data_IF_405428697072
#
_entry.id   IF_405428697072
#
_cell.length_a   1.000
_cell.length_b   1.000
_cell.length_c   1.000
_cell.angle_alpha   90.00
_cell.angle_beta   90.00
_cell.angle_gamma   90.00
#
_symmetry.space_group_name_H-M   'P 1'
#
loop_
_entity.id
_entity.type
_entity.pdbx_description
1 polymer ?
#
# COMPACT_ATOMS: atom_id res chain seq x y z
N UNK A 1 12.95 -8.25 25.10
CA UNK A 1 12.11 -8.15 25.66
C UNK A 1 10.79 -7.08 25.63
N UNK A 2 10.02 -7.59 25.16
CA UNK A 2 8.07 -6.66 25.20
C UNK A 2 8.20 -6.51 26.44
N UNK A 3 8.08 -5.57 27.44
CA UNK A 3 7.33 -5.17 28.47
C UNK A 3 5.59 -5.55 28.54
N UNK A 4 5.27 -6.28 30.02
CA UNK A 4 3.83 -5.88 29.80
C UNK A 4 2.93 -4.90 29.43
N UNK A 5 3.50 -3.72 29.91
CA UNK A 5 3.04 -2.43 29.57
C UNK A 5 2.77 -2.07 28.03
N UNK A 6 4.15 -2.43 26.88
CA UNK A 6 3.56 -2.33 25.99
C UNK A 6 2.73 -3.19 25.11
N UNK A 7 2.39 -4.30 25.71
CA UNK A 7 1.14 -5.30 25.16
C UNK A 7 0.11 -4.58 25.30
N UNK A 8 -0.47 -3.20 26.58
CA UNK A 8 -1.57 -2.75 26.38
C UNK A 8 -1.52 -1.66 25.39
N UNK A 9 -0.62 -1.24 24.57
CA UNK A 9 -0.63 -0.18 24.27
C UNK A 9 0.41 -0.54 22.62
N UNK A 10 -0.69 -0.46 21.75
CA UNK A 10 -0.03 -1.09 20.29
C UNK A 10 0.51 0.30 19.86
N UNK A 11 0.21 1.71 20.29
CA UNK A 11 0.85 2.34 19.90
C UNK A 11 2.41 2.68 20.04
N UNK A 12 3.01 1.80 21.17
CA UNK A 12 4.11 1.77 21.80
C UNK A 12 5.10 0.81 20.86
N UNK A 13 4.48 -0.24 20.52
CA UNK A 13 5.29 -1.15 19.15
C UNK A 13 5.05 -0.61 18.45
N UNK A 14 4.31 0.39 17.68
CA UNK A 14 4.53 1.28 16.34
C UNK A 14 4.92 1.90 16.25
N UNK A 15 5.94 2.64 17.44
CA UNK A 15 6.74 3.94 17.96
C UNK A 15 8.22 3.04 17.78
N UNK A 16 8.02 1.91 18.43
CA UNK A 16 9.24 1.09 18.45
C UNK A 16 9.85 0.26 17.35
N UNK A 17 8.79 -0.53 16.30
CA UNK A 17 9.31 -0.76 15.18
C UNK A 17 9.56 0.51 13.99
N UNK A 18 8.84 1.20 14.07
CA UNK A 18 9.14 2.71 13.28
C UNK A 18 10.61 3.51 14.07
N UNK A 19 11.27 3.53 15.47
CA UNK A 19 12.00 3.95 15.54
C UNK A 19 12.83 2.84 15.04
N UNK A 20 13.34 1.80 15.18
CA UNK A 20 13.80 0.86 14.82
C UNK A 20 14.24 0.93 13.64
N UNK A 21 13.06 0.91 12.74
CA UNK A 21 13.43 1.70 11.21
C UNK A 21 14.44 2.79 10.95
N UNK A 22 13.87 3.92 11.64
CA UNK A 22 14.52 5.25 11.43
C UNK A 22 16.28 5.12 12.29
N UNK A 23 16.33 4.12 13.24
CA UNK A 23 17.51 4.25 13.71
C UNK A 23 18.63 3.65 12.89
N UNK A 24 18.02 2.64 11.95
CA UNK A 24 18.85 1.35 10.98
C UNK A 24 18.86 2.22 10.08
N UNK A 25 18.13 2.90 9.66
CA UNK A 25 18.03 4.13 8.10
C UNK A 25 19.10 5.23 7.87
N UNK A 26 19.66 5.84 9.78
CA UNK A 26 20.04 6.28 9.88
C UNK A 26 21.76 5.96 10.49
N UNK A 27 21.82 4.86 10.66
CA UNK A 27 23.00 4.48 11.01
C UNK A 27 24.09 4.84 10.35
N UNK A 28 24.30 4.98 9.02
CA UNK A 28 25.29 6.12 8.28
C UNK A 28 26.03 7.21 9.15
N UNK A 29 24.72 8.03 9.31
CA UNK A 29 25.53 9.11 9.98
C UNK A 29 26.31 9.45 10.78
N UNK A 30 25.60 8.05 12.13
CA UNK A 30 25.93 7.66 13.41
C UNK A 30 27.73 6.55 12.88
N UNK A 31 28.11 7.01 11.67
CA UNK A 31 29.48 5.74 11.59
C UNK A 31 29.62 4.42 10.94
N UNK A 32 28.32 3.95 11.06
CA UNK A 32 28.44 2.40 10.63
C UNK A 32 28.11 2.05 9.21
N UNK A 33 29.08 1.24 8.78
CA UNK A 33 28.82 0.89 7.50
C UNK A 33 27.64 0.18 6.86
N UNK A 34 27.17 0.83 6.12
CA UNK A 34 25.53 0.52 5.07
C UNK A 34 25.56 0.27 3.79
N UNK A 35 25.53 -0.96 3.30
CA UNK A 35 25.18 -0.68 1.68
C UNK A 35 23.48 -0.42 1.74
N UNK A 36 23.55 0.34 0.90
CA UNK A 36 21.65 1.12 1.14
C UNK A 36 21.21 0.28 -0.26
N UNK A 37 21.91 -0.48 -1.11
CA UNK A 37 21.22 -1.45 -2.34
C UNK A 37 20.85 -2.43 -1.67
N UNK A 38 21.45 -3.06 -0.11
CA UNK A 38 21.19 -4.40 0.07
C UNK A 38 19.53 -4.55 -0.07
N UNK A 39 19.37 -6.01 0.23
CA UNK A 39 18.28 -6.78 0.27
C UNK A 39 17.78 -6.75 1.63
N UNK A 40 18.55 -6.26 2.77
CA UNK A 40 18.07 -6.00 3.93
C UNK A 40 17.41 -4.77 4.35
N UNK A 41 17.45 -4.03 3.79
CA UNK A 41 16.37 -2.44 3.19
C UNK A 41 15.53 -2.96 3.38
N UNK A 42 15.23 -3.41 2.05
CA UNK A 42 13.47 -4.25 1.73
C UNK A 42 12.66 -5.11 3.07
N UNK A 43 13.44 -6.01 3.42
CA UNK A 43 13.32 -6.43 4.32
C UNK A 43 12.75 -5.98 5.82
N UNK A 44 13.96 -4.89 6.59
CA UNK A 44 13.44 -4.01 7.04
C UNK A 44 11.94 -3.56 7.09
N UNK A 45 11.54 -2.98 5.77
CA UNK A 45 10.72 -2.09 5.20
C UNK A 45 8.96 -2.70 5.50
N UNK A 46 9.31 -4.09 5.16
CA UNK A 46 8.31 -5.07 5.13
C UNK A 46 7.99 -5.33 6.35
N UNK A 47 8.83 -5.97 7.32
CA UNK A 47 8.97 -6.69 8.46
C UNK A 47 8.48 -5.30 9.77
N UNK A 48 8.83 -4.08 9.52
CA UNK A 48 8.46 -2.80 10.26
C UNK A 48 6.96 -3.10 10.41
N UNK A 49 6.16 -3.48 8.80
CA UNK A 49 4.78 -2.80 8.71
C UNK A 49 3.89 -4.38 8.74
N UNK A 50 4.70 -5.35 9.01
CA UNK A 50 4.16 -6.51 9.65
C UNK A 50 3.95 -6.89 10.31
N UNK A 51 4.93 -6.67 11.52
CA UNK A 51 5.71 -6.44 13.01
C UNK A 51 4.11 -5.44 13.82
N UNK A 52 3.69 -4.61 12.94
CA UNK A 52 2.59 -3.72 13.44
C UNK A 52 1.62 -3.89 13.10
N UNK A 53 1.35 -4.74 11.70
CA UNK A 53 -0.12 -5.36 12.01
C UNK A 53 -0.62 -6.35 12.61
N UNK A 54 0.78 -7.31 12.97
CA UNK A 54 0.28 -8.73 13.82
C UNK A 54 0.18 -7.92 15.22
N UNK A 55 0.39 -6.83 15.79
CA UNK A 55 0.49 -6.52 17.07
C UNK A 55 -0.71 -5.90 17.14
N UNK A 56 -1.04 -5.08 16.01
CA UNK A 56 -2.80 -4.31 16.44
C UNK A 56 -3.62 -5.56 16.07
N UNK A 57 -3.70 -6.46 15.36
CA UNK A 57 -4.23 -7.51 15.06
C UNK A 57 -4.22 -8.05 16.72
N UNK A 58 -3.27 -8.89 17.14
CA UNK A 58 -3.28 -9.49 18.52
C UNK A 58 -4.07 -8.60 19.54
N UNK A 59 -3.73 -7.05 19.48
CA UNK A 59 -4.37 -5.99 20.82
C UNK A 59 -5.95 -6.04 20.37
N UNK A 60 -6.62 -5.63 18.85
CA UNK A 60 -7.89 -5.63 19.27
C UNK A 60 -8.46 -6.84 19.03
N UNK A 61 -7.99 -8.29 19.24
CA UNK A 61 -8.57 -9.54 19.61
C UNK A 61 -8.23 -9.73 21.36
N UNK A 62 -7.24 -9.43 21.81
CA UNK A 62 -7.22 -9.55 23.48
C UNK A 62 -8.40 -8.17 24.02
N UNK A 63 -8.86 -7.26 22.84
CA UNK A 63 -9.42 -6.04 23.84
C UNK A 63 -10.87 -6.64 23.67
N UNK A 64 -11.25 -7.48 22.59
CA UNK A 64 -12.64 -7.89 22.27
C UNK A 64 -12.69 -9.05 23.40
N UNK A 65 -11.77 -10.05 23.81
CA UNK A 65 -11.99 -10.94 24.37
C UNK A 65 -12.49 -10.92 26.02
N UNK A 66 -11.80 -9.60 26.55
CA UNK A 66 -12.00 -9.07 28.12
C UNK A 66 -13.07 -8.66 27.75
N UNK A 67 -13.63 -8.02 26.74
CA UNK A 67 -14.98 -7.00 26.70
C UNK A 67 -16.44 -8.02 26.45
N UNK A 68 -15.99 -9.42 26.27
CA UNK A 68 -17.43 -10.40 26.53
C UNK A 68 -17.89 -10.02 24.71
N UNK A 69 -17.01 -9.73 23.48
CA UNK A 69 -17.83 -9.43 22.34
C UNK A 69 -18.34 -8.53 22.29
N UNK A 70 -18.33 -7.27 22.90
CA UNK A 70 -19.04 -6.40 22.48
C UNK A 70 -18.46 -5.44 21.60
N UNK A 71 -18.97 -4.70 20.28
CA UNK A 71 -18.49 -4.45 19.44
C UNK A 71 -17.93 -3.01 19.69
N UNK A 72 -16.59 -2.29 20.02
CA UNK A 72 -16.27 -1.59 19.71
C UNK A 72 -15.19 -1.35 18.53
N UNK A 73 -15.85 -0.30 17.68
CA UNK A 73 -14.73 0.15 16.60
C UNK A 73 -13.87 -0.58 16.07
N UNK A 74 -13.99 -1.43 15.35
CA UNK A 74 -12.34 -2.23 14.70
C UNK A 74 -11.99 -1.37 13.91
N UNK A 75 -10.45 -1.33 13.93
CA UNK A 75 -9.08 -0.75 13.55
C UNK A 75 -9.37 -1.88 11.87
N UNK A 76 -9.64 -2.90 12.03
CA UNK A 76 -9.93 -4.06 10.76
C UNK A 76 -10.64 -4.40 9.97
N UNK A 77 -11.53 -3.16 10.83
CA UNK A 77 -13.33 -4.19 10.07
C UNK A 77 -13.27 -5.54 10.59
N UNK A 78 -14.13 -6.37 9.06
CA UNK A 78 -14.88 -7.35 9.07
C UNK A 78 -13.97 -8.67 9.33
N UNK A 79 -12.40 -8.25 8.80
CA UNK A 79 -11.90 -9.27 8.64
C UNK A 79 -10.73 -9.66 9.94
N UNK A 80 -11.11 -10.13 11.63
CA UNK A 80 -10.15 -10.18 12.78
C UNK A 80 -9.82 -11.60 13.03
N UNK A 81 -8.71 -11.73 14.01
CA UNK A 81 -8.77 -13.24 14.66
C UNK A 81 -9.61 -13.89 15.28
N UNK A 82 -9.82 -15.10 15.00
CA UNK A 82 -10.46 -16.08 15.53
C UNK A 82 -9.60 -16.30 17.58
N UNK A 83 -8.55 -16.62 16.92
CA UNK A 83 -7.72 -17.47 17.98
C UNK A 83 -6.46 -16.20 17.50
N UNK A 84 -5.53 -16.08 19.10
CA UNK A 84 -3.90 -15.55 19.05
C UNK A 84 -3.47 -16.48 18.53
N UNK A 85 -2.52 -15.59 17.74
CA UNK A 85 -1.39 -16.80 17.05
C UNK A 85 -0.36 -16.50 18.10
N UNK A 86 0.45 -18.09 17.75
CA UNK A 86 1.43 -18.47 18.54
C UNK A 86 2.70 -17.44 17.94
N UNK A 87 3.80 -17.89 18.86
CA UNK A 87 5.38 -17.06 18.67
C UNK A 87 5.76 -17.87 17.08
N UNK A 88 5.40 -19.08 17.10
CA UNK A 88 5.72 -19.94 15.72
C UNK A 88 4.98 -19.60 14.47
N UNK A 89 3.59 -19.03 14.62
CA UNK A 89 2.69 -18.48 13.51
C UNK A 89 3.26 -16.99 12.97
N UNK A 90 3.27 -16.44 13.97
CA UNK A 90 4.25 -15.48 13.54
C UNK A 90 5.55 -14.63 13.15
N UNK A 91 6.41 -15.63 13.17
CA UNK A 91 7.78 -16.22 12.94
C UNK A 91 7.79 -16.68 11.55
N UNK A 92 6.40 -17.56 11.27
CA UNK A 92 6.02 -18.32 10.03
C UNK A 92 5.51 -16.99 8.83
N UNK A 93 4.92 -16.16 9.73
CA UNK A 93 3.99 -15.01 9.00
C UNK A 93 5.16 -13.65 8.61
N UNK A 94 6.14 -13.76 9.48
CA UNK A 94 7.20 -13.05 9.03
C UNK A 94 8.29 -12.86 7.68
N UNK A 95 8.59 -14.45 8.18
CA UNK A 95 9.46 -15.22 7.13
C UNK A 95 8.52 -15.59 6.17
N UNK A 96 7.23 -15.36 5.78
CA UNK A 96 6.57 -16.13 4.61
C UNK A 96 7.16 -15.53 3.73
N UNK A 97 7.76 -16.19 2.18
CA UNK A 97 8.18 -15.55 0.73
C UNK A 97 6.93 -14.96 0.24
N UNK A 98 6.46 -15.21 -0.17
CA UNK A 98 5.22 -14.56 -0.28
C UNK A 98 5.14 -13.40 0.17
N UNK A 99 5.51 -11.96 -0.51
CA UNK A 99 5.83 -10.67 0.25
C UNK A 99 6.49 -10.81 1.13
N UNK A 100 7.77 -11.78 1.18
CA UNK A 100 8.82 -10.86 2.06
C UNK A 100 9.55 -9.72 1.81
N UNK A 101 10.01 -9.34 0.65
CA UNK A 101 10.73 -8.43 -0.14
C UNK A 101 10.58 -7.00 -0.65
N UNK A 102 9.19 -7.41 -1.26
CA UNK A 102 8.42 -6.57 -2.19
C UNK A 102 6.84 -6.85 -2.25
N UNK A 103 6.08 -6.34 -2.87
CA UNK A 103 4.72 -6.68 -2.97
C UNK A 103 3.58 -6.40 -1.92
N UNK A 104 2.53 -7.19 -2.22
CA UNK A 104 1.27 -6.49 -1.75
C UNK A 104 1.24 -6.77 -0.02
N UNK A 105 1.31 -5.79 0.60
CA UNK A 105 1.18 -6.10 2.23
C UNK A 105 -0.31 -7.08 2.93
N UNK A 106 -0.09 -7.44 3.55
CA UNK A 106 -1.22 -8.03 4.12
C UNK A 106 -1.24 -8.51 5.35
N UNK A 107 -2.07 -8.94 6.03
CA UNK A 107 -2.69 -8.70 7.30
C UNK A 107 -2.18 -10.14 7.89
N UNK A 108 -1.79 -10.70 9.22
CA UNK A 108 -1.30 -11.78 9.69
C UNK A 108 -2.72 -12.93 9.30
N UNK A 109 -4.35 -12.37 9.17
CA UNK A 109 -5.52 -12.68 8.89
C UNK A 109 -5.49 -13.46 7.47
N UNK A 110 -4.70 -12.71 6.88
CA UNK A 110 -4.93 -13.18 5.25
C UNK A 110 -4.05 -14.12 5.10
N UNK A 111 -3.07 -14.25 5.86
CA UNK A 111 -1.65 -15.29 5.67
C UNK A 111 -2.30 -16.51 6.04
N UNK A 112 -2.95 -16.59 7.46
CA UNK A 112 -3.72 -17.58 8.04
C UNK A 112 -5.08 -17.94 7.21
N UNK A 113 -5.43 -17.11 6.91
CA UNK A 113 -6.70 -17.77 5.55
C UNK A 113 -6.35 -18.09 4.23
N UNK A 114 -4.73 -17.89 3.91
CA UNK A 114 -4.11 -18.43 2.75
C UNK A 114 -3.66 -19.96 3.34
N UNK A 115 -3.37 -20.28 3.97
CA UNK A 115 -3.03 -21.52 5.41
C UNK A 115 -3.93 -22.47 4.90
N UNK A 116 -5.13 -22.25 5.64
CA UNK A 116 -6.30 -23.13 6.42
C UNK A 116 -7.42 -22.97 5.04
N UNK A 117 -7.76 -22.19 3.75
CA UNK A 117 -7.97 -22.34 2.72
C UNK A 117 -7.59 -23.73 2.01
N UNK A 118 -8.15 -24.20 1.23
CA UNK A 118 -7.91 -25.36 0.30
C UNK A 118 -7.62 -24.94 -1.01
N UNK A 119 -6.44 -25.33 -1.24
CA UNK A 119 -5.95 -25.00 -3.40
C UNK A 119 -6.99 -24.84 -3.91
N UNK A 120 -7.38 -23.75 -4.60
CA UNK A 120 -8.51 -23.63 -5.84
C UNK A 120 -7.52 -23.61 -7.24
N UNK A 121 -8.24 -24.12 -8.41
CA UNK A 121 -7.38 -23.73 -9.58
C UNK A 121 -8.16 -22.20 -10.00
N UNK A 122 -6.96 -21.54 -10.08
CA UNK A 122 -7.12 -19.86 -10.18
C UNK A 122 -6.60 -19.67 -11.80
N UNK A 123 -6.92 -20.43 -12.70
CA UNK A 123 -6.69 -20.24 -13.84
C UNK A 123 -6.76 -18.84 -14.76
N UNK A 124 -7.88 -18.30 -14.33
CA UNK A 124 -8.51 -17.16 -15.10
C UNK A 124 -8.20 -16.02 -14.65
N UNK A 125 -7.71 -15.41 -13.85
CA UNK A 125 -7.56 -14.44 -12.98
C UNK A 125 -6.16 -14.86 -13.05
N UNK A 126 -5.30 -15.63 -12.84
CA UNK A 126 -4.00 -15.63 -12.82
C UNK A 126 -3.58 -15.55 -14.22
N UNK A 127 -4.54 -16.16 -15.47
CA UNK A 127 -3.99 -15.35 -17.08
C UNK A 127 -4.22 -14.44 -17.19
N UNK A 128 -5.54 -13.46 -16.83
CA UNK A 128 -5.52 -12.04 -16.90
C UNK A 128 -4.18 -11.45 -16.02
N UNK A 129 -3.51 -11.70 -15.16
CA UNK A 129 -2.90 -11.19 -14.50
C UNK A 129 -1.45 -11.21 -15.45
N UNK A 130 -0.98 -12.33 -15.53
CA UNK A 130 0.05 -12.57 -16.68
C UNK A 130 0.05 -11.88 -17.55
N UNK A 131 -0.93 -11.48 -18.48
CA UNK A 131 -1.16 -10.35 -19.28
C UNK A 131 -0.46 -9.02 -19.30
N UNK A 132 -1.01 -8.47 -18.42
CA UNK A 132 -0.70 -7.64 -17.55
C UNK A 132 0.86 -7.51 -16.77
N UNK A 133 1.26 -8.23 -16.29
CA UNK A 133 2.85 -8.36 -16.22
C UNK A 133 3.63 -8.11 -17.88
N UNK A 134 3.34 -9.24 -18.52
CA UNK A 134 3.90 -9.55 -19.88
C UNK A 134 3.91 -7.53 -20.69
N UNK A 135 2.96 -7.46 -20.68
CA UNK A 135 2.50 -6.02 -21.45
C UNK A 135 3.46 -4.58 -20.56
N UNK A 136 3.15 -4.64 -18.93
CA UNK A 136 3.99 -3.77 -18.72
C UNK A 136 5.56 -4.65 -18.78
N UNK A 137 5.95 -5.06 -18.72
CA UNK A 137 7.34 -5.40 -18.74
C UNK A 137 7.90 -5.21 -20.24
N UNK A 138 6.97 -5.62 -21.45
CA UNK A 138 7.22 -4.87 -22.89
C UNK A 138 7.86 -3.51 -22.84
N UNK A 139 6.53 -2.43 -22.22
CA UNK A 139 6.42 -1.02 -21.98
C UNK A 139 8.06 -0.47 -21.16
N UNK A 140 8.65 -1.47 -20.37
CA UNK A 140 9.82 -1.22 -19.70
C UNK A 140 10.92 -1.44 -20.27
N UNK A 141 10.85 -2.78 -21.07
CA UNK A 141 11.64 -3.08 -21.81
C UNK A 141 12.05 -1.77 -23.21
N UNK A 142 11.02 -1.49 -23.67
CA UNK A 142 11.16 -0.54 -24.69
C UNK A 142 11.68 0.32 -23.99
N UNK A 143 11.04 1.15 -23.17
CA UNK A 143 11.74 2.46 -22.30
C UNK A 143 13.32 2.40 -22.34
N UNK A 144 13.54 1.16 -21.48
CA UNK A 144 15.13 1.02 -21.04
C UNK A 144 16.11 1.06 -22.75
N UNK A 145 15.15 0.26 -24.06
CA UNK A 145 15.95 0.79 -25.10
C UNK A 145 15.86 2.20 -25.31
N UNK A 146 14.98 2.94 -25.36
CA UNK A 146 15.16 4.21 -26.01
C UNK A 146 15.03 5.38 -25.31
N UNK A 147 15.43 5.20 -24.01
CA UNK A 147 16.36 6.01 -23.10
C UNK A 147 17.23 5.67 -21.92
N UNK A 148 18.18 6.66 -22.34
CA UNK A 148 19.22 5.93 -21.60
C UNK A 148 19.53 6.74 -20.01
N UNK A 149 19.40 6.08 -18.89
CA UNK A 149 19.13 6.44 -17.51
C UNK A 149 20.14 7.05 -16.89
N UNK A 150 21.71 7.13 -17.85
CA UNK A 150 22.89 8.03 -17.60
C UNK A 150 22.73 9.55 -17.64
N UNK A 151 21.47 9.31 -18.10
CA UNK A 151 21.28 11.29 -18.14
C UNK A 151 21.49 12.01 -16.37
N UNK A 152 20.59 11.52 -16.20
CA UNK A 152 20.36 11.64 -14.38
C UNK A 152 21.84 11.61 -13.90
N UNK A 153 22.87 11.00 -14.36
CA UNK A 153 23.90 11.38 -13.69
C UNK A 153 24.85 12.00 -14.40
N UNK A 154 25.10 12.24 -15.44
CA UNK A 154 25.60 13.42 -16.56
C UNK A 154 25.70 14.56 -16.31
N UNK A 155 26.63 15.29 -16.61
CA UNK A 155 26.60 16.57 -16.66
C UNK A 155 25.80 17.86 -17.16
N UNK A 156 25.24 16.88 -18.58
CA UNK A 156 24.04 17.37 -19.54
C UNK A 156 22.86 18.48 -18.42
N UNK A 157 22.51 17.04 -17.41
CA UNK A 157 21.62 17.37 -16.37
C UNK A 157 21.75 19.03 -16.01
N UNK A 158 22.97 19.44 -15.66
CA UNK A 158 23.28 20.62 -15.34
C UNK A 158 22.91 21.83 -15.97
N UNK A 159 23.69 21.55 -17.14
CA UNK A 159 24.15 22.20 -18.20
C UNK A 159 22.80 22.33 -19.68
N UNK A 160 22.10 21.69 -19.70
CA UNK A 160 20.92 21.70 -20.32
C UNK A 160 20.16 22.68 -20.16
N UNK A 161 18.94 23.16 -21.30
CA UNK A 161 17.94 24.24 -21.00
C UNK A 161 16.74 23.32 -20.20
N UNK A 162 16.05 24.36 -19.68
CA UNK A 162 14.87 23.94 -18.87
C UNK A 162 14.01 22.76 -19.63
N UNK A 163 13.36 23.24 -20.97
CA UNK A 163 12.98 22.36 -21.69
C UNK A 163 13.37 21.02 -21.80
N UNK A 164 14.66 21.06 -22.76
CA UNK A 164 15.66 19.79 -22.70
C UNK A 164 15.76 18.64 -21.69
N UNK A 165 15.73 19.16 -19.87
CA UNK A 165 15.56 18.67 -19.15
C UNK A 165 14.46 18.21 -19.20
N UNK A 166 13.88 18.87 -19.60
CA UNK A 166 12.00 18.15 -18.97
C UNK A 166 11.31 17.58 -19.74
N UNK A 167 12.72 17.58 -20.81
CA UNK A 167 11.90 16.00 -22.18
C UNK A 167 12.92 15.17 -21.76
N UNK A 168 13.88 15.35 -21.26
CA UNK A 168 14.66 13.99 -20.66
C UNK A 168 14.19 13.05 -19.10
N UNK A 169 13.78 13.60 -18.30
CA UNK A 169 13.56 13.27 -17.41
C UNK A 169 12.27 13.11 -16.88
N UNK A 170 10.85 13.58 -17.82
CA UNK A 170 9.80 12.57 -17.84
C UNK A 170 10.06 10.88 -18.42
N UNK A 171 10.19 10.84 -19.81
CA UNK A 171 10.39 9.56 -19.89
C UNK A 171 10.92 9.10 -19.34
N UNK A 172 12.65 9.23 -18.77
CA UNK A 172 13.46 8.22 -18.22
C UNK A 172 12.53 7.86 -16.26
N UNK A 173 11.76 9.26 -16.11
CA UNK A 173 11.45 8.87 -14.44
C UNK A 173 9.96 8.15 -14.51
N UNK A 174 9.21 7.86 -16.36
CA UNK A 174 8.33 7.32 -16.16
C UNK A 174 8.77 5.34 -16.50
N UNK A 175 9.86 5.00 -17.10
CA UNK A 175 10.84 4.13 -17.11
C UNK A 175 11.12 3.84 -15.41
N UNK A 176 11.70 4.38 -14.43
CA UNK A 176 11.64 4.19 -13.30
C UNK A 176 10.34 3.98 -12.58
N UNK A 177 9.54 4.33 -12.61
CA UNK A 177 8.02 4.15 -12.56
C UNK A 177 7.97 2.58 -12.63
N UNK A 178 7.87 1.83 -13.96
CA UNK A 178 7.62 1.19 -14.74
C UNK A 178 8.17 -0.36 -14.06
N UNK A 179 9.68 0.17 -13.49
CA UNK A 179 10.73 -0.68 -13.14
C UNK A 179 9.57 -1.22 -11.88
N UNK A 180 8.77 -0.12 -10.88
CA UNK A 180 8.13 -0.71 -9.84
C UNK A 180 6.93 -1.08 -10.38
N UNK A 181 6.43 -1.07 -11.31
CA UNK A 181 4.76 -1.39 -11.45
C UNK A 181 5.40 -3.37 -11.84
N UNK A 182 6.27 -3.57 -12.66
CA UNK A 182 6.51 -4.70 -13.03
C UNK A 182 6.79 -5.57 -11.64
N UNK A 183 7.47 -5.07 -10.45
CA UNK A 183 8.08 -6.02 -9.44
C UNK A 183 6.49 -5.77 -8.94
N UNK A 184 6.02 -4.66 -9.00
CA UNK A 184 4.84 -5.10 -7.73
C UNK A 184 3.37 -6.34 -8.44
N UNK A 185 3.60 -6.13 -9.81
CA UNK A 185 2.60 -6.79 -10.23
C UNK A 185 2.99 -8.94 -9.98
N UNK A 186 4.50 -8.53 -10.53
CA UNK A 186 5.10 -10.42 -10.10
C UNK A 186 4.64 -10.40 -8.89
N UNK A 187 4.93 -9.73 -7.64
CA UNK A 187 4.78 -10.16 -6.33
C UNK A 187 3.04 -10.10 -5.96
N UNK A 188 1.97 -9.56 -7.37
CA UNK A 188 0.66 -9.73 -6.58
C UNK A 188 0.62 -11.38 -7.49
N UNK A 189 1.24 -11.73 -8.72
CA UNK A 189 1.26 -12.99 -9.33
C UNK A 189 1.35 -14.10 -8.46
N UNK A 190 2.47 -13.55 -8.02
CA UNK A 190 3.01 -14.91 -6.69
C UNK A 190 1.98 -14.91 -5.05
N UNK A 191 1.31 -13.70 -4.65
CA UNK A 191 0.19 -14.32 -4.40
C UNK A 191 -1.14 -15.00 -4.94
N UNK A 192 -1.77 -14.03 -5.77
CA UNK A 192 -2.60 -15.26 -6.80
C UNK A 192 -2.39 -16.76 -6.82
N UNK A 193 -0.89 -17.07 -7.25
CA UNK A 193 -0.92 -18.47 -7.07
C UNK A 193 -0.65 -19.25 -6.10
N UNK A 194 -0.70 -18.50 -5.29
CA UNK A 194 -0.79 -19.25 -3.84
C UNK A 194 -2.59 -19.42 -3.04
N UNK A 195 -3.27 -18.40 -3.81
CA UNK A 195 -4.36 -18.42 -3.20
C UNK A 195 -4.40 -17.13 -2.35
N UNK A 196 -3.42 -16.58 -2.08
CA UNK A 196 -3.04 -15.64 -1.00
C UNK A 196 -4.64 -14.20 -1.27
N UNK A 197 -4.76 -13.96 -0.46
CA UNK A 197 -5.90 -12.40 -0.50
C UNK A 197 -7.12 -12.80 -1.58
N UNK A 198 -7.30 -14.40 -1.72
CA UNK A 198 -8.41 -14.93 -2.29
C UNK A 198 -9.84 -14.83 -1.65
N UNK A 199 -10.87 -13.74 -2.04
CA UNK A 199 -11.68 -13.79 -1.18
C UNK A 199 -13.15 -13.83 -2.26
N UNK A 200 -14.78 -14.01 -1.58
CA UNK A 200 -15.59 -13.97 -2.47
C UNK A 200 -16.15 -12.63 -3.16
N UNK A 201 -16.29 -12.42 -4.13
CA UNK A 201 -17.22 -10.81 -4.51
C UNK A 201 -17.82 -10.31 -3.62
N UNK A 202 -18.62 -10.99 -3.30
CA UNK A 202 -19.80 -10.73 -2.02
C UNK A 202 -19.28 -9.75 -0.81
N UNK A 203 -18.36 -9.57 -0.51
CA UNK A 203 -17.40 -9.62 1.06
C UNK A 203 -16.87 -8.26 0.70
N UNK A 204 -17.02 -7.86 -1.02
CA UNK A 204 -16.27 -6.48 -1.01
C UNK A 204 -15.12 -6.22 -0.47
N UNK A 205 -13.97 -7.43 -1.07
CA UNK A 205 -12.46 -6.84 -0.43
C UNK A 205 -11.24 -5.79 -1.01
N UNK A 206 -10.84 -4.65 0.19
CA UNK A 206 -10.48 -4.11 -0.45
C UNK A 206 -8.71 -4.12 0.04
N UNK A 207 -7.92 -3.99 -1.09
CA UNK A 207 -6.27 -3.69 -0.93
C UNK A 207 -5.74 -3.41 0.70
N UNK A 208 -5.36 -4.23 1.03
CA UNK A 208 -4.68 -4.30 2.76
C UNK A 208 -5.46 -4.70 3.25
N UNK A 209 -6.69 -4.22 3.64
CA UNK A 209 -7.90 -4.44 4.41
C UNK A 209 -8.95 -5.75 4.57
N UNK A 210 -8.94 -6.47 2.98
CA UNK A 210 -9.14 -8.09 3.20
C UNK A 210 -10.61 -7.44 3.23
N UNK A 211 -11.71 -8.30 2.97
CA UNK A 211 -13.24 -7.88 3.41
C UNK A 211 -13.76 -6.92 4.18
N UNK A 212 -14.64 -6.21 3.72
CA UNK A 212 -15.57 -5.21 4.38
C UNK A 212 -16.81 -5.46 4.58
N UNK A 213 -17.66 -6.63 3.91
CA UNK A 213 -19.11 -6.60 4.01
C UNK A 213 -19.03 -8.13 4.32
N UNK A 214 -20.24 -8.80 4.79
CA UNK A 214 -20.77 -9.73 4.78
C UNK A 214 -19.59 -11.24 5.71
N UNK A 215 -19.80 -10.60 7.35
CA UNK A 215 -18.71 -11.74 7.77
C UNK A 215 -18.96 -13.10 7.61
N UNK A 216 -20.13 -13.85 7.17
CA UNK A 216 -20.86 -14.93 7.30
C UNK A 216 -20.06 -15.25 6.66
N UNK A 217 -19.94 -15.19 5.08
CA UNK A 217 -19.54 -15.75 3.94
C UNK A 217 -18.08 -15.61 3.84
N UNK A 218 -17.08 -15.78 5.04
CA UNK A 218 -15.60 -16.29 5.06
C UNK A 218 -15.64 -17.24 6.60
N UNK A 219 -16.82 -18.31 6.80
CA UNK A 219 -16.47 -19.23 7.11
C UNK A 219 -16.02 -20.27 6.36
N UNK A 220 -14.59 -20.75 6.53
CA UNK A 220 -13.74 -21.78 5.77
C UNK A 220 -13.74 -22.85 6.80
N UNK A 221 -14.96 -23.76 6.47
CA UNK A 221 -15.66 -25.38 7.19
C UNK A 221 -17.00 -25.65 6.34
N UNK A 222 -16.87 -26.94 6.41
CA UNK A 222 -18.28 -28.21 6.84
C UNK A 222 -19.13 -28.38 5.64
N UNK A 223 -19.40 -27.16 4.82
CA UNK A 223 -19.69 -27.09 3.38
C UNK A 223 -19.79 -27.21 1.93
N UNK A 224 -18.47 -27.59 1.42
CA UNK A 224 -18.07 -27.64 1.04
C UNK A 224 -18.53 -27.38 -1.04
N UNK A 225 -19.62 -27.88 -0.77
CA UNK A 225 -20.17 -27.81 -2.31
C UNK A 225 -20.75 -27.21 -3.40
N UNK A 226 -21.19 -25.87 -2.52
CA UNK A 226 -21.48 -24.75 -3.39
C UNK A 226 -21.19 -23.23 -2.98
N UNK A 227 -19.79 -22.83 -3.04
CA UNK A 227 -19.54 -21.59 -3.16
C UNK A 227 -19.55 -20.98 -4.88
N UNK A 228 -20.47 -21.29 -4.78
CA UNK A 228 -20.79 -20.42 -6.66
C UNK A 228 -20.39 -19.16 -6.78
N UNK A 229 -20.03 -17.99 -5.73
CA UNK A 229 -19.58 -17.01 -5.83
C UNK A 229 -18.53 -16.59 -6.54
N UNK A 230 -18.09 -15.94 -7.60
CA UNK A 230 -16.65 -15.16 -8.09
C UNK A 230 -15.74 -14.79 -7.13
N UNK A 231 -14.76 -14.99 -7.07
CA UNK A 231 -13.64 -14.80 -6.26
C UNK A 231 -13.02 -13.68 -6.82
N UNK A 232 -12.34 -13.10 -6.15
CA UNK A 232 -11.25 -11.50 -6.35
C UNK A 232 -9.89 -11.62 -5.55
N UNK A 233 -8.89 -11.32 -6.04
CA UNK A 233 -7.59 -10.74 -5.20
C UNK A 233 -7.57 -9.69 -5.00
N UNK A 234 -8.33 -8.73 -4.43
CA UNK A 234 -8.21 -7.21 -5.05
C UNK A 234 -7.37 -6.90 -3.51
N UNK A 235 -7.64 -7.60 -2.27
CA UNK A 235 -6.80 -7.79 -1.38
C UNK A 235 -5.67 -7.33 -0.92
N UNK A 236 -5.34 -7.88 -2.42
CA UNK A 236 -3.35 -8.03 -2.19
C UNK A 236 -3.09 -7.46 -3.69
N UNK A 237 -3.92 -6.93 -4.19
CA UNK A 237 -3.92 -5.15 -5.46
C UNK A 237 -3.37 -4.39 -4.73
N UNK A 238 -2.24 -4.23 -5.37
CA UNK A 238 -0.99 -2.96 -4.86
C UNK A 238 -1.03 -1.78 -6.38
N UNK A 239 -0.99 -2.49 -7.21
CA UNK A 239 -1.38 -1.55 -8.29
C UNK A 239 -2.18 -2.04 -9.65
N UNK A 240 -2.94 -0.55 -10.65
CA UNK A 240 -3.89 -1.09 -11.04
C UNK A 240 -2.92 -0.55 -12.35
N UNK A 241 -2.50 -1.38 -13.45
CA UNK A 241 -1.83 -1.09 -14.31
C UNK A 241 -2.29 -0.20 -15.38
N UNK A 242 -3.39 -0.14 -15.66
CA UNK A 242 -4.16 0.43 -16.59
C UNK A 242 -4.66 1.97 -16.55
N UNK A 243 -5.61 1.91 -15.36
CA UNK A 243 -5.73 3.00 -14.71
C UNK A 243 -4.76 4.01 -13.68
N UNK A 244 -3.39 3.15 -13.62
CA UNK A 244 -2.65 4.08 -12.80
C UNK A 244 -1.22 4.92 -13.89
N UNK A 245 -2.24 4.36 -15.32
CA UNK A 245 -0.70 4.54 -16.08
C UNK A 245 -1.90 5.77 -16.86
N UNK A 246 -2.93 5.35 -17.08
CA UNK A 246 -3.80 6.31 -18.11
C UNK A 246 -4.28 7.54 -17.43
N UNK A 247 -4.57 7.83 -15.76
CA UNK A 247 -5.24 8.50 -15.31
C UNK A 247 -4.56 9.82 -15.41
N UNK A 248 -5.19 11.14 -16.05
CA UNK A 248 -4.54 12.22 -16.04
C UNK A 248 -4.96 12.85 -14.62
N UNK A 249 -5.30 12.94 -13.69
CA UNK A 249 -5.93 13.16 -12.63
C UNK A 249 -4.93 12.72 -11.86
N UNK A 250 -3.63 13.83 -10.90
CA UNK A 250 -2.61 13.42 -9.74
C UNK A 250 -3.32 12.87 -8.43
N UNK A 251 -4.62 13.38 -8.27
CA UNK A 251 -4.69 12.75 -6.69
C UNK A 251 -5.59 11.22 -7.16
N UNK A 252 -6.44 11.01 -8.36
CA UNK A 252 -6.36 9.55 -8.38
C UNK A 252 -5.48 8.60 -8.97
N UNK A 253 -3.91 9.06 -9.45
CA UNK A 253 -3.27 8.63 -9.88
C UNK A 253 -2.38 8.10 -8.59
N UNK A 254 -2.45 8.86 -7.61
CA UNK A 254 -2.02 8.25 -6.39
C UNK A 254 -3.06 7.43 -6.00
N UNK A 255 -4.17 7.31 -5.84
CA UNK A 255 -4.86 6.27 -5.08
C UNK A 255 -4.96 4.92 -5.78
N UNK A 256 -4.37 4.48 -6.81
CA UNK A 256 -3.94 3.58 -7.69
C UNK A 256 -2.21 2.75 -7.19
N UNK A 257 -1.27 4.04 -6.76
CA UNK A 257 -0.82 3.37 -6.32
C UNK A 257 -0.11 2.91 -4.72
N UNK A 258 0.90 1.88 -4.84
CA UNK A 258 0.47 1.00 -3.54
C UNK A 258 -0.14 0.80 -2.54
N UNK A 259 -1.62 0.63 -3.42
CA UNK A 259 -2.60 0.60 -2.05
C UNK A 259 -2.49 -0.11 -0.93
N UNK A 260 -2.24 -1.23 -0.57
CA UNK A 260 -1.73 -1.63 0.38
C UNK A 260 -0.80 -0.80 1.57
N UNK A 261 0.28 -0.27 1.26
CA UNK A 261 0.78 0.90 1.71
C UNK A 261 0.09 2.03 2.46
N UNK A 262 -0.67 2.74 1.13
CA UNK A 262 -1.76 3.64 1.33
C UNK A 262 -2.90 3.52 2.70
N UNK A 263 -3.58 2.26 2.44
CA UNK A 263 -4.30 1.35 3.55
C UNK A 263 -3.42 1.43 4.69
N UNK A 264 -2.38 0.64 5.07
CA UNK A 264 -1.74 0.88 6.23
C UNK A 264 -1.63 2.28 6.74
N UNK A 265 -0.99 3.06 5.61
CA UNK A 265 -0.75 4.59 6.52
C UNK A 265 -2.10 5.47 6.71
N UNK A 266 -3.11 5.05 5.77
CA UNK A 266 -4.41 5.70 6.25
C UNK A 266 -4.67 5.06 7.76
N UNK A 267 -4.79 3.66 7.89
CA UNK A 267 -5.35 3.18 9.28
C UNK A 267 -4.39 3.52 10.48
N UNK A 268 -2.96 3.42 10.19
CA UNK A 268 -2.37 3.86 11.67
C UNK A 268 -1.63 5.35 11.51
N UNK A 269 -2.27 6.06 10.92
CA UNK A 269 -1.96 7.60 10.97
C UNK A 269 -2.69 8.29 10.87
N UNK A 270 -3.06 7.88 8.92
CA UNK A 270 -3.79 9.20 8.71
C UNK A 270 -5.32 9.40 9.66
N UNK A 271 -6.04 8.07 10.40
CA UNK A 271 -7.18 7.78 11.03
C UNK A 271 -6.62 8.15 12.88
N UNK A 272 -5.57 8.08 13.12
CA UNK A 272 -4.64 8.12 14.21
C UNK A 272 -5.81 9.15 14.89
N UNK A 273 -5.45 9.14 16.61
CA UNK A 273 -6.29 10.00 16.88
C UNK A 273 -4.96 11.80 17.81
N UNK A 274 -4.65 11.43 16.88
CA UNK A 274 -3.01 12.69 17.00
C UNK A 274 -3.27 13.89 16.67
N UNK A 275 -3.79 14.10 15.77
CA UNK A 275 -4.31 15.37 15.04
C UNK A 275 -5.89 15.39 14.87
N UNK A 276 -6.59 16.25 15.27
CA UNK A 276 -8.14 16.47 14.96
C UNK A 276 -8.86 16.10 13.39
N UNK A 277 -9.99 15.71 13.60
CA UNK A 277 -10.63 15.25 12.31
C UNK A 277 -10.70 16.72 11.38
N UNK A 278 -10.97 17.65 11.92
CA UNK A 278 -11.18 18.91 11.19
C UNK A 278 -9.79 19.41 10.35
N UNK A 279 -8.53 18.83 10.90
CA UNK A 279 -7.14 19.55 10.49
C UNK A 279 -7.15 17.99 9.43
N UNK A 280 -7.86 18.22 8.23
CA UNK A 280 -7.51 17.49 7.14
C UNK A 280 -6.33 17.48 6.23
N UNK A 281 -5.85 18.54 5.88
CA UNK A 281 -4.54 18.79 5.54
C UNK A 281 -3.17 18.47 6.14
N UNK A 282 -3.36 18.61 7.35
CA UNK A 282 -2.64 18.41 8.40
C UNK A 282 -1.94 17.10 8.79
N UNK A 283 -3.29 16.17 8.95
CA UNK A 283 -3.27 14.60 8.80
C UNK A 283 -2.43 14.25 7.89
N UNK A 284 -2.87 14.89 6.87
CA UNK A 284 -1.90 14.06 5.16
C UNK A 284 -0.85 14.23 4.90
N UNK A 285 -0.49 15.74 5.44
CA UNK A 285 0.94 16.09 5.30
C UNK A 285 1.41 15.02 6.43
N UNK A 286 0.82 14.63 8.09
CA UNK A 286 1.57 14.12 8.85
C UNK A 286 1.50 12.20 8.36
N UNK A 287 0.81 11.84 7.26
CA UNK A 287 0.88 10.70 6.87
C UNK A 287 2.12 10.43 5.94
N UNK A 288 2.21 11.34 4.98
CA UNK A 288 3.56 11.88 4.48
C UNK A 288 5.20 11.58 4.91
N UNK A 289 4.95 12.37 6.03
CA UNK A 289 6.18 12.47 6.84
C UNK A 289 6.43 10.90 7.21
N UNK A 290 5.67 10.51 7.85
CA UNK A 290 5.83 8.90 8.18
C UNK A 290 6.25 8.37 7.16
N UNK A 291 5.24 8.28 6.03
CA UNK A 291 5.84 7.59 4.89
C UNK A 291 7.07 7.84 4.73
N UNK A 292 7.95 8.91 4.74
CA UNK A 292 8.98 9.43 4.28
C UNK A 292 10.09 8.68 5.19
N UNK A 293 9.62 9.18 6.34
CA UNK A 293 10.29 8.31 7.89
C UNK A 293 10.64 6.72 7.79
N UNK A 294 9.50 5.79 6.93
CA UNK A 294 9.63 4.64 6.77
C UNK A 294 10.54 4.07 5.60
N UNK A 295 10.22 4.76 4.35
CA UNK A 295 11.38 4.72 3.35
C UNK A 295 12.72 5.28 3.87
N UNK A 296 13.34 6.20 5.12
CA UNK A 296 14.67 6.45 5.44
C UNK A 296 14.81 8.64 5.41
N UNK A 297 15.51 8.21 6.37
CA UNK A 297 16.37 9.59 6.62
C UNK A 297 16.55 9.99 5.03
N UNK A 298 16.20 10.47 4.43
CA UNK A 298 17.03 10.97 2.79
C UNK A 298 16.48 11.92 2.54
N UNK A 299 17.16 13.02 2.25
CA UNK A 299 16.23 14.04 1.20
C UNK A 299 15.40 14.17 0.90
N UNK A 300 15.94 13.25 -0.40
CA UNK A 300 14.94 12.83 -1.51
C UNK A 300 13.35 12.27 -1.27
N UNK A 301 13.20 11.88 -0.08
CA UNK A 301 12.10 10.55 0.42
C UNK A 301 11.21 12.04 0.99
N UNK A 302 11.84 12.87 0.94
CA UNK A 302 10.84 14.14 1.52
C UNK A 302 10.53 15.01 0.63
N UNK A 303 11.80 15.18 -0.21
CA UNK A 303 11.41 16.13 -1.57
C UNK A 303 10.18 15.34 -2.41
N UNK A 304 10.59 14.44 -2.36
CA UNK A 304 9.00 13.71 -3.04
C UNK A 304 7.96 13.44 -2.39
N UNK A 305 7.81 13.48 -1.54
CA UNK A 305 6.15 12.98 -1.14
C UNK A 305 5.70 14.15 -0.05
N UNK A 306 7.11 15.25 0.42
CA UNK A 306 5.89 16.17 1.12
C UNK A 306 5.07 17.53 0.28
N UNK A 307 5.66 17.47 -0.73
CA UNK A 307 4.79 18.44 -1.70
C UNK A 307 3.69 17.41 -2.41
N UNK A 308 3.15 16.46 -2.32
CA UNK A 308 2.49 15.76 -2.78
C UNK A 308 1.11 16.17 -2.16
N UNK A 309 0.31 16.36 -1.31
CA UNK A 309 -0.67 17.25 -0.79
C UNK A 309 -0.80 18.24 -1.17
N UNK A 310 0.20 19.31 -1.55
CA UNK A 310 0.20 20.77 -2.17
C UNK A 310 -0.33 20.62 -3.66
N UNK A 311 0.09 19.66 -4.38
CA UNK A 311 -0.61 19.43 -5.63
C UNK A 311 -1.82 18.69 -5.69
N UNK A 312 -2.55 18.17 -4.59
CA UNK A 312 -3.30 17.40 -4.48
C UNK A 312 -4.57 18.46 -4.01
N UNK A 313 -4.08 19.32 -3.27
CA UNK A 313 -5.22 20.51 -2.85
C UNK A 313 -4.94 21.55 -3.75
N UNK A 314 -4.05 21.78 -4.87
CA UNK A 314 -4.57 22.65 -6.29
C UNK A 314 -5.30 21.81 -6.99
N UNK A 315 -5.05 20.56 -7.54
CA UNK A 315 -6.13 20.34 -8.40
C UNK A 315 -7.64 19.79 -7.63
N UNK A 316 -7.91 20.04 -6.62
CA UNK A 316 -9.25 19.57 -5.78
C UNK A 316 -9.87 21.27 -5.92
N UNK A 317 -8.41 22.26 -5.73
CA UNK A 317 -9.41 23.85 -6.26
C UNK A 317 -9.67 23.78 -7.39
N UNK A 318 -8.65 23.85 -8.56
CA UNK A 318 -8.93 23.69 -10.21
C UNK A 318 -10.90 23.03 -10.49
N UNK A 319 -10.50 21.56 -10.09
CA UNK A 319 -12.05 20.74 -10.11
C UNK A 319 -13.21 21.85 -9.52
N UNK A 320 -12.84 22.54 -8.43
CA UNK A 320 -13.71 22.99 -7.76
C UNK A 320 -14.32 24.23 -8.65
N UNK A 321 -13.46 24.80 -9.40
CA UNK A 321 -13.21 26.13 -10.13
C UNK A 321 -13.75 25.68 -11.09
N UNK A 322 -13.61 24.70 -11.88
CA UNK A 322 -14.51 24.38 -13.11
C UNK A 322 -16.07 24.33 -12.93
N UNK A 323 -15.83 22.69 -12.37
CA UNK A 323 -17.80 22.65 -11.66
C UNK A 323 -18.45 23.92 -11.66
N UNK A 324 -17.97 24.86 -10.72
CA UNK A 324 -18.68 26.42 -10.54
C UNK A 324 -18.92 27.06 -11.78
N UNK A 325 -18.06 27.10 -12.57
CA UNK A 325 -17.57 27.58 -13.99
C UNK A 325 -19.13 27.56 -14.93
N UNK A 326 -18.78 25.77 -15.07
CA UNK A 326 -19.89 24.86 -15.63
C UNK A 326 -21.24 25.34 -15.46
N UNK A 327 -21.61 25.34 -13.58
CA UNK A 327 -22.75 25.58 -13.03
C UNK A 327 -24.00 26.77 -13.80
N UNK A 328 -22.86 27.77 -13.81
CA UNK A 328 -23.40 28.97 -13.85
C UNK A 328 -23.03 29.60 -15.47
N UNK A 329 -22.66 28.61 -16.11
CA UNK A 329 -23.13 28.66 -17.45
C UNK A 329 -24.62 28.21 -18.10
N UNK A 330 -24.67 26.92 -17.21
CA UNK A 330 -25.75 26.26 -17.15
C UNK A 330 -26.64 26.81 -16.94
N UNK A 331 -26.61 27.97 -15.71
CA UNK A 331 -27.88 28.75 -15.28
C UNK A 331 -28.01 29.80 -16.17
N UNK A 332 -26.93 30.47 -16.68
CA UNK A 332 -27.15 31.32 -17.84
C UNK A 332 -27.65 31.03 -19.03
N UNK A 333 -27.79 30.11 -19.84
CA UNK A 333 -27.86 29.68 -20.95
C UNK A 333 -29.53 29.08 -20.40
N UNK A 334 -30.35 28.56 -19.12
CA UNK A 334 -31.64 28.36 -18.82
C UNK A 334 -32.32 29.67 -18.96
N UNK A 335 -31.75 30.93 -18.26
CA UNK A 335 -32.15 32.23 -18.31
C UNK A 335 -32.62 32.95 -19.73
N UNK A 336 -31.40 32.79 -21.00
CA UNK A 336 -31.45 33.69 -21.88
C UNK A 336 -31.92 32.54 -22.84
N UNK A 337 -32.93 31.64 -22.80
CA UNK A 337 -33.57 30.56 -23.64
C UNK A 337 -35.12 30.31 -23.02
#
# INVERSE_FOLDING_TARGET
MVTSSMIKNPKLIFGFCLGYRVFFSSSKYLGFYRDEQNLANSLMLVATIKMILVAYEVFDYRDRDEKNNQPKSYTFGVLQLEKEPTQLDIFCYMTCFVGLFTGPIYKYRTFYDMIMSPYRPISQTLWKHIRSILGATVVFLIGLFLFDMKYFTSENLLTDTLVARLLHVYPVGFIYQMRYIVAWLLGEGICILVGLGMYPNTTNPQPGKGPTQHPQNLKFGENQEKLTFEHNFKTVENIQPLTGIVEISFWKTLHHWNCCVQWWLSQFIYRSNVLPKSMRGARVFLTLCFSALWHGIKPGYFMCLLPLPFFAALEESCFYLQRKYIRHEKTRSVLCG
#
